data_IF_803508349370
#
_entry.id   IF_803508349370
#
_cell.length_a   1.000
_cell.length_b   1.000
_cell.length_c   1.000
_cell.angle_alpha   90.00
_cell.angle_beta   90.00
_cell.angle_gamma   90.00
#
_symmetry.space_group_name_H-M   'P 1'
#
loop_
_entity.id
_entity.type
_entity.pdbx_description
1 polymer ?
#
# COMPACT_ATOMS: atom_id res chain seq x y z
N UNK A 1 12.61 -2.21 -9.45
CA UNK A 1 12.30 -1.24 -8.97
C UNK A 1 10.62 -0.95 -9.23
N UNK A 2 9.52 -0.78 -8.66
CA UNK A 2 8.19 -0.84 -8.52
C UNK A 2 7.87 0.41 -8.32
N UNK A 3 6.32 0.67 -9.09
CA UNK A 3 6.01 1.89 -8.63
C UNK A 3 4.49 1.21 -7.31
N UNK A 4 4.41 2.31 -7.05
CA UNK A 4 3.13 2.64 -5.98
C UNK A 4 1.75 1.66 -6.41
N UNK A 5 1.40 1.35 -5.25
CA UNK A 5 0.26 0.58 -6.29
C UNK A 5 -0.96 1.94 -6.09
N UNK A 6 -0.56 2.75 -5.21
CA UNK A 6 -1.78 3.89 -4.37
C UNK A 6 -2.16 5.03 -5.14
N UNK A 7 -3.35 5.30 -5.88
CA UNK A 7 -4.22 5.98 -7.15
C UNK A 7 -3.17 7.45 -6.81
N UNK A 8 -3.04 8.09 -5.30
CA UNK A 8 -2.59 8.97 -5.21
C UNK A 8 -1.26 9.28 -5.10
N UNK A 9 -0.56 8.05 -5.12
CA UNK A 9 1.12 8.49 -5.27
C UNK A 9 1.79 7.53 -6.52
N UNK A 10 2.94 8.46 -6.85
CA UNK A 10 3.78 8.44 -7.85
C UNK A 10 4.84 7.76 -8.18
N UNK A 11 5.58 7.71 -6.42
CA UNK A 11 6.86 6.85 -5.77
C UNK A 11 7.16 5.45 -6.59
N UNK A 12 8.24 5.79 -6.82
CA UNK A 12 8.83 4.24 -7.00
C UNK A 12 9.52 3.67 -5.82
N UNK A 13 9.52 2.77 -5.65
CA UNK A 13 10.43 1.74 -4.70
C UNK A 13 11.66 1.08 -5.43
N UNK A 14 12.43 0.61 -4.08
CA UNK A 14 12.95 -1.11 -4.74
C UNK A 14 12.22 -1.85 -3.33
N UNK A 15 12.47 -2.80 -3.84
CA UNK A 15 11.50 -3.97 -3.36
C UNK A 15 12.79 -4.84 -3.13
N UNK A 16 13.09 -5.00 -1.72
CA UNK A 16 14.29 -5.56 -1.26
C UNK A 16 13.20 -6.59 -0.03
N UNK A 17 12.10 -7.15 -0.35
CA UNK A 17 11.60 -7.84 0.72
C UNK A 17 11.06 -9.28 0.16
N UNK A 18 11.46 -10.21 0.72
CA UNK A 18 11.70 -11.76 0.44
C UNK A 18 10.16 -12.21 0.65
N UNK A 19 9.22 -12.61 -0.56
CA UNK A 19 9.10 -13.00 -1.27
C UNK A 19 9.31 -12.11 -2.82
N UNK A 20 9.74 -10.51 -2.59
CA UNK A 20 9.24 -9.73 -3.56
C UNK A 20 7.72 -9.08 -3.58
N UNK A 21 7.02 -8.86 -2.76
CA UNK A 21 5.53 -9.00 -2.80
C UNK A 21 4.56 -7.60 -1.88
N UNK A 22 5.90 -6.45 -1.99
CA UNK A 22 5.86 -5.00 -1.74
C UNK A 22 4.95 -4.12 -2.68
N UNK A 23 3.96 -4.12 -2.33
CA UNK A 23 3.62 -3.16 -2.75
C UNK A 23 3.25 -1.46 -3.05
N UNK A 24 4.11 -1.01 -1.75
CA UNK A 24 3.46 -0.13 -1.72
C UNK A 24 4.96 0.52 -1.04
N UNK A 25 5.28 2.39 -1.52
CA UNK A 25 6.78 2.38 -1.59
C UNK A 25 6.87 2.44 0.31
N UNK A 26 5.87 2.72 0.97
CA UNK A 26 6.53 2.46 2.25
C UNK A 26 5.29 2.17 3.31
N UNK A 27 5.75 1.45 4.19
CA UNK A 27 4.50 0.29 5.07
C UNK A 27 3.62 1.96 5.92
N UNK A 28 4.19 2.73 6.85
CA UNK A 28 4.03 3.32 7.18
C UNK A 28 3.19 4.97 6.32
N UNK A 29 3.34 4.75 5.29
CA UNK A 29 2.39 5.63 4.47
C UNK A 29 1.56 4.93 3.72
N UNK A 30 1.79 4.75 2.55
CA UNK A 30 0.40 4.13 1.53
C UNK A 30 -0.07 2.72 2.14
N UNK A 31 1.30 1.97 2.93
CA UNK A 31 0.52 1.01 3.07
C UNK A 31 -1.02 0.94 4.69
N UNK A 32 -0.52 1.52 5.45
CA UNK A 32 -1.36 2.49 6.59
C UNK A 32 -2.91 3.26 6.03
N UNK A 33 -2.32 3.98 4.95
CA UNK A 33 -3.59 4.22 4.18
C UNK A 33 -4.70 3.31 3.56
N UNK A 34 -3.87 2.12 3.08
CA UNK A 34 -4.62 1.03 2.86
C UNK A 34 -5.05 0.50 3.39
N UNK A 35 -4.68 0.26 4.71
CA UNK A 35 -5.24 -0.79 5.58
C UNK A 35 -6.66 0.18 6.30
N UNK A 36 -6.29 1.37 6.50
CA UNK A 36 -7.31 2.38 6.59
C UNK A 36 -8.93 2.37 5.99
N UNK A 37 -8.67 2.04 4.50
CA UNK A 37 -9.32 2.29 3.64
C UNK A 37 -9.94 0.92 4.03
N UNK A 38 -9.16 -0.45 3.73
CA UNK A 38 -10.05 -1.40 4.34
C UNK A 38 -10.69 -1.78 5.16
N UNK A 39 -10.49 -1.40 6.46
CA UNK A 39 -10.71 -1.05 7.41
C UNK A 39 -12.61 -0.46 7.70
N UNK A 40 -12.45 0.62 6.90
CA UNK A 40 -13.83 1.70 7.09
C UNK A 40 -14.39 1.11 5.57
N UNK A 41 -14.18 0.72 4.62
CA UNK A 41 -15.00 -0.42 3.59
C UNK A 41 -15.94 -1.56 4.02
N UNK A 42 -14.93 -2.52 5.34
CA UNK A 42 -15.37 -3.13 6.09
C UNK A 42 -16.52 -3.10 7.01
N UNK A 43 -16.05 -1.63 7.43
CA UNK A 43 -17.58 -1.16 8.69
C UNK A 43 -18.67 -0.67 8.46
N UNK A 44 -18.08 -0.10 6.80
CA UNK A 44 -19.45 0.58 5.88
C UNK A 44 -20.37 -0.84 4.82
N UNK A 45 -20.22 -1.96 5.20
CA UNK A 45 -20.63 -2.94 4.51
C UNK A 45 -21.20 -3.70 5.82
N UNK A 46 -21.21 -3.38 6.66
CA UNK A 46 -21.55 -3.88 8.22
C UNK A 46 -23.10 -3.51 8.52
#
# INVERSE_FOLDING_TARGET
VRQCESRDCALLFFDDSRPGKRRWCSPGRCGDRARARAYRARKASR
#
